data_IF_418120734500
#
_entry.id   IF_418120734500
#
_cell.length_a   1.000
_cell.length_b   1.000
_cell.length_c   1.000
_cell.angle_alpha   90.00
_cell.angle_beta   90.00
_cell.angle_gamma   90.00
#
_symmetry.space_group_name_H-M   'P 1'
#
loop_
_entity.id
_entity.type
_entity.pdbx_description
1 polymer ?
#
# COMPACT_ATOMS: atom_id res chain seq x y z
N UNK A 1 -8.63 -7.28 17.24
CA UNK A 1 -9.11 -6.45 16.19
C UNK A 1 -7.84 -5.67 16.01
N UNK A 2 -7.61 -4.48 16.97
CA UNK A 2 -6.65 -3.32 16.76
C UNK A 2 -5.17 -3.58 16.62
N UNK A 3 -4.59 -5.22 16.70
CA UNK A 3 -3.41 -5.55 17.07
C UNK A 3 -2.94 -6.12 15.85
N UNK A 4 -4.23 -6.49 14.94
CA UNK A 4 -3.89 -7.23 13.42
C UNK A 4 -3.76 -5.72 12.50
N UNK A 5 -4.36 -4.66 12.65
CA UNK A 5 -4.28 -3.51 11.90
C UNK A 5 -2.86 -2.76 12.56
N UNK A 6 -2.20 -2.79 13.05
CA UNK A 6 -1.27 -2.26 13.97
C UNK A 6 -0.33 -3.41 12.99
N UNK A 7 -0.48 -4.59 13.20
CA UNK A 7 1.19 -5.77 12.60
C UNK A 7 1.11 -5.48 11.14
N UNK A 8 -0.69 -5.67 10.32
CA UNK A 8 -0.25 -5.34 8.90
C UNK A 8 0.18 -4.16 8.24
N UNK A 9 0.56 -3.14 8.86
CA UNK A 9 0.84 -1.87 8.49
C UNK A 9 2.34 -1.85 8.81
N UNK A 10 2.67 -2.36 9.81
CA UNK A 10 4.26 -2.55 10.63
C UNK A 10 4.72 -3.36 9.59
N UNK A 11 4.47 -4.07 9.30
CA UNK A 11 5.20 -5.05 8.39
C UNK A 11 5.77 -4.58 6.63
N UNK A 12 4.97 -3.52 6.16
CA UNK A 12 4.74 -3.18 5.33
C UNK A 12 5.73 -2.05 5.52
N UNK A 13 5.57 -0.84 6.35
CA UNK A 13 6.27 0.23 6.69
C UNK A 13 7.73 -0.04 7.32
N UNK A 14 7.98 -1.61 7.97
CA UNK A 14 9.16 -1.71 7.90
C UNK A 14 10.20 -2.15 6.65
N UNK A 15 9.77 -2.69 5.35
CA UNK A 15 9.74 -3.02 3.87
C UNK A 15 10.18 -1.49 3.66
N UNK A 16 9.07 -0.49 3.76
CA UNK A 16 9.59 0.89 3.28
C UNK A 16 10.46 1.64 3.60
N UNK A 17 10.36 1.42 4.90
CA UNK A 17 11.81 2.61 5.19
C UNK A 17 13.43 2.19 4.87
N UNK A 18 13.23 1.14 4.05
CA UNK A 18 14.61 0.60 3.66
C UNK A 18 15.02 0.38 2.02
N UNK A 19 13.52 0.61 1.40
CA UNK A 19 13.09 0.75 -0.07
C UNK A 19 13.58 1.82 -0.44
N UNK A 20 15.03 1.14 -1.51
CA UNK A 20 15.62 2.72 -2.45
C UNK A 20 15.09 2.45 -3.43
N UNK A 21 14.67 3.45 -4.50
CA UNK A 21 14.55 3.24 -5.83
C UNK A 21 15.72 2.93 -6.30
N UNK A 22 16.63 3.16 -6.31
CA UNK A 22 18.22 3.01 -6.09
C UNK A 22 18.40 1.03 -6.47
N UNK A 23 17.60 0.52 -5.20
CA UNK A 23 17.66 -0.80 -5.21
C UNK A 23 16.66 -1.75 -6.06
N UNK A 24 15.93 -0.96 -7.19
CA UNK A 24 15.63 -1.79 -7.85
C UNK A 24 15.93 -1.06 -9.77
N UNK A 25 16.03 -0.02 -9.40
CA UNK A 25 17.18 0.60 -10.86
C UNK A 25 18.76 -0.43 -11.21
N UNK A 26 18.98 -0.64 -10.07
CA UNK A 26 20.03 -2.13 -10.02
C UNK A 26 20.38 -3.13 -10.25
N UNK A 27 19.25 -3.65 -11.14
CA UNK A 27 19.06 -4.72 -11.35
C UNK A 27 18.88 -6.17 -10.45
N UNK A 28 18.70 -5.65 -9.55
CA UNK A 28 19.15 -6.77 -8.31
C UNK A 28 17.26 -7.34 -8.19
N UNK A 29 17.83 -8.75 -8.41
CA UNK A 29 16.54 -9.79 -8.34
C UNK A 29 15.40 -9.65 -7.02
N UNK A 30 14.29 -9.96 -7.18
CA UNK A 30 13.54 -9.98 -5.66
C UNK A 30 14.03 -10.47 -5.18
N UNK A 31 14.86 -12.21 -5.18
CA UNK A 31 15.19 -12.76 -3.93
C UNK A 31 16.35 -12.19 -3.44
N UNK A 32 17.19 -11.12 -4.04
CA UNK A 32 18.38 -10.71 -3.60
C UNK A 32 17.75 -9.53 -2.54
N UNK A 33 16.58 -8.98 -3.11
CA UNK A 33 15.77 -7.47 -2.36
C UNK A 33 15.32 -8.22 -1.10
N UNK A 34 14.73 -9.49 -1.06
CA UNK A 34 13.74 -10.31 0.00
C UNK A 34 15.23 -10.53 0.84
N UNK A 35 16.24 -10.76 0.58
CA UNK A 35 17.41 -11.19 1.38
C UNK A 35 17.86 -9.91 2.13
N UNK A 36 18.37 -8.89 1.13
CA UNK A 36 18.86 -7.31 1.85
C UNK A 36 17.32 -7.02 2.91
N UNK A 37 16.32 -7.57 2.90
CA UNK A 37 15.41 -6.86 3.56
C UNK A 37 15.52 -7.75 4.75
N UNK A 38 15.60 -8.62 4.60
CA UNK A 38 15.99 -9.92 6.15
C UNK A 38 16.43 -9.75 6.70
N UNK A 39 17.84 -8.97 6.11
CA UNK A 39 19.08 -9.05 6.98
C UNK A 39 18.92 -7.31 7.78
N UNK A 40 18.25 -6.88 7.16
CA UNK A 40 17.67 -5.52 8.13
C UNK A 40 16.92 -5.73 9.09
N UNK A 41 15.86 -6.46 8.93
CA UNK A 41 15.05 -7.07 9.85
C UNK A 41 16.07 -7.82 11.17
N UNK A 42 16.99 -7.88 10.61
CA UNK A 42 18.49 -8.14 11.98
C UNK A 42 18.13 -7.37 12.81
N UNK A 43 18.62 -6.17 12.59
CA UNK A 43 18.62 -4.86 12.95
C UNK A 43 17.17 -4.18 14.07
N UNK A 44 16.09 -4.79 13.67
CA UNK A 44 15.56 -4.70 14.41
C UNK A 44 15.45 -5.05 16.30
N UNK A 45 14.47 -5.04 17.45
CA UNK A 45 14.13 -5.67 18.38
C UNK A 45 13.67 -6.75 18.03
N UNK A 46 14.07 -7.75 19.35
CA UNK A 46 13.81 -9.32 18.90
C UNK A 46 12.62 -9.33 18.64
N UNK A 47 11.75 -8.61 19.38
CA UNK A 47 9.87 -8.71 18.99
C UNK A 47 9.08 -8.30 17.67
N UNK A 48 10.26 -7.57 17.01
CA UNK A 48 9.81 -7.43 15.67
C UNK A 48 10.68 -8.60 14.74
N UNK A 49 12.04 -8.55 15.26
CA UNK A 49 12.61 -9.57 13.91
C UNK A 49 12.05 -10.53 13.39
N UNK A 50 11.54 -11.10 14.03
CA UNK A 50 10.67 -12.42 13.12
C UNK A 50 9.38 -12.41 12.63
N UNK A 51 9.19 -11.57 13.34
CA UNK A 51 7.92 -10.85 12.38
C UNK A 51 8.19 -10.36 10.79
N UNK A 52 9.26 -8.77 10.85
CA UNK A 52 9.45 -8.62 9.64
C UNK A 52 10.62 -9.84 9.11
N UNK A 53 11.24 -10.92 9.06
CA UNK A 53 12.09 -11.99 8.50
C UNK A 53 11.07 -12.72 7.99
N UNK A 54 9.51 -12.80 8.51
CA UNK A 54 8.17 -13.87 7.87
C UNK A 54 7.73 -12.80 6.83
N UNK A 55 7.49 -11.68 6.75
CA UNK A 55 6.80 -10.90 6.29
C UNK A 55 6.87 -10.37 5.11
N UNK A 56 8.62 -10.33 5.22
CA UNK A 56 9.79 -9.60 3.80
C UNK A 56 9.21 -10.34 2.52
N UNK A 57 9.23 -11.69 2.29
CA UNK A 57 9.00 -12.52 1.22
C UNK A 57 7.63 -12.09 0.50
N UNK A 58 6.73 -11.76 1.44
CA UNK A 58 5.07 -10.96 1.02
C UNK A 58 4.88 -9.61 0.26
N UNK A 59 5.94 -8.79 1.15
CA UNK A 59 5.76 -7.77 1.15
C UNK A 59 6.92 -7.07 -0.23
N UNK A 60 7.93 -7.49 -0.23
CA UNK A 60 8.79 -7.18 -1.64
C UNK A 60 8.19 -7.48 -3.10
N UNK A 61 7.47 -8.98 -2.84
CA UNK A 61 6.98 -8.27 -4.78
C UNK A 61 6.09 -7.40 -4.77
N UNK A 62 5.05 -7.38 -4.19
CA UNK A 62 4.18 -5.62 -3.73
C UNK A 62 4.70 -4.46 -4.38
N UNK A 63 5.81 -4.68 -3.30
CA UNK A 63 6.43 -3.32 -3.56
C UNK A 63 7.22 -3.29 -4.91
N UNK A 64 8.06 -4.31 -5.59
CA UNK A 64 8.19 -4.49 -7.23
C UNK A 64 7.23 -4.06 -7.58
N UNK A 65 6.00 -4.87 -7.33
CA UNK A 65 4.71 -4.63 -8.79
C UNK A 65 4.68 -3.04 -8.87
N UNK A 66 4.16 -2.26 -7.75
CA UNK A 66 4.28 -0.82 -7.87
C UNK A 66 5.07 -0.51 -8.32
N UNK A 67 6.63 -0.35 -8.12
CA UNK A 67 7.54 0.23 -8.73
C UNK A 67 7.43 0.29 -10.34
N UNK A 68 7.48 -1.41 -10.93
CA UNK A 68 6.93 -1.78 -12.21
C UNK A 68 5.95 -0.93 -13.01
N UNK A 69 5.17 -0.43 -12.38
CA UNK A 69 3.91 0.50 -12.61
C UNK A 69 4.26 2.09 -12.14
N UNK A 70 5.74 2.48 -12.32
CA UNK A 70 6.00 3.89 -12.15
C UNK A 70 5.52 4.34 -11.26
N UNK A 71 4.94 3.44 -10.47
CA UNK A 71 4.45 4.45 -8.82
C UNK A 71 5.99 4.83 -8.24
N UNK A 72 5.91 5.65 -8.27
CA UNK A 72 7.17 6.35 -7.09
C UNK A 72 6.98 5.24 -5.53
N UNK A 73 8.12 4.98 -5.18
CA UNK A 73 8.14 4.32 -3.77
C UNK A 73 7.92 5.30 -2.47
N UNK A 74 8.37 6.44 -2.42
CA UNK A 74 7.97 7.74 -2.00
C UNK A 74 6.81 7.69 -1.56
N UNK A 75 5.82 7.87 -3.06
CA UNK A 75 4.16 7.58 -3.04
C UNK A 75 3.66 6.52 -1.70
N UNK A 76 4.14 5.13 -2.11
CA UNK A 76 3.78 3.86 -1.89
C UNK A 76 4.14 3.86 -0.38
N UNK A 77 5.23 4.68 0.34
CA UNK A 77 5.90 4.54 1.72
C UNK A 77 5.14 5.91 2.46
N UNK A 78 4.59 6.67 1.86
CA UNK A 78 3.64 7.96 2.21
C UNK A 78 2.17 7.58 2.60
N UNK A 79 1.77 7.14 1.54
CA UNK A 79 0.38 6.49 2.03
C UNK A 79 0.66 5.29 3.24
N UNK A 80 1.42 4.57 3.05
CA UNK A 80 1.51 3.89 4.18
C UNK A 80 2.13 4.34 5.54
N UNK A 81 2.40 5.10 5.49
CA UNK A 81 2.81 6.08 6.73
C UNK A 81 4.11 6.18 7.52
N UNK A 82 5.12 5.27 6.68
CA UNK A 82 5.77 4.69 6.63
C UNK A 82 7.03 5.48 6.51
N UNK A 83 7.16 6.96 5.44
CA UNK A 83 7.96 7.57 5.50
C UNK A 83 7.08 9.25 5.31
N UNK A 84 8.18 10.16 5.83
CA UNK A 84 7.35 11.74 5.95
C UNK A 84 7.67 12.47 4.27
N UNK A 85 7.29 12.01 3.44
CA UNK A 85 7.47 12.86 2.48
C UNK A 85 6.70 13.48 1.80
N UNK A 86 6.92 14.86 1.14
CA UNK A 86 5.48 15.51 0.65
C UNK A 86 5.22 15.10 -0.36
N UNK A 87 4.09 14.71 -0.38
CA UNK A 87 2.90 14.04 -1.64
C UNK A 87 3.74 15.13 -3.09
N UNK A 88 3.81 14.06 -3.58
CA UNK A 88 4.22 14.55 -5.59
C UNK A 88 2.96 14.44 -5.63
N UNK A 89 2.40 15.40 -6.65
CA UNK A 89 1.27 15.97 -7.71
C UNK A 89 1.86 15.23 -9.15
N UNK A 90 1.48 13.68 -9.56
CA UNK A 90 0.05 13.70 -11.32
C UNK A 90 -0.19 12.60 -10.82
N UNK A 91 -1.34 12.01 -11.41
CA UNK A 91 -1.91 10.15 -10.91
C UNK A 91 -1.80 9.95 -9.45
N UNK A 92 -1.76 10.93 -8.83
CA UNK A 92 -2.03 10.73 -7.43
C UNK A 92 -3.21 9.89 -7.00
N UNK A 93 -4.49 10.31 -7.43
CA UNK A 93 -5.66 9.60 -7.47
C UNK A 93 -5.47 7.96 -7.80
N UNK A 94 -5.34 8.13 -9.15
CA UNK A 94 -4.63 6.61 -9.45
C UNK A 94 -4.27 5.75 -8.73
N UNK A 95 -2.51 6.11 -8.64
CA UNK A 95 -1.71 5.60 -7.94
C UNK A 95 -2.16 5.26 -6.13
N UNK A 96 -2.83 6.28 -5.74
CA UNK A 96 -3.67 5.86 -4.61
C UNK A 96 -4.61 4.85 -4.42
N UNK A 97 -5.30 4.75 -5.37
CA UNK A 97 -6.55 3.83 -5.77
C UNK A 97 -5.70 2.42 -5.40
N UNK A 98 -4.46 2.36 -6.61
CA UNK A 98 -3.55 0.65 -7.01
C UNK A 98 -3.15 0.66 -5.87
N UNK A 99 -2.45 1.51 -5.08
CA UNK A 99 -1.62 1.11 -3.82
C UNK A 99 -2.53 0.82 -2.82
N UNK A 100 -3.95 1.29 -2.56
CA UNK A 100 -4.79 0.62 -1.00
C UNK A 100 -5.23 -0.20 -1.84
N UNK A 101 -5.75 -0.93 -2.98
CA UNK A 101 -6.12 -2.00 -3.23
C UNK A 101 -5.29 -2.97 -3.38
N UNK A 102 -3.91 -2.86 -3.75
CA UNK A 102 -2.43 -4.15 -3.63
C UNK A 102 -2.64 -4.70 -2.17
N UNK A 103 -2.69 -3.60 -1.24
CA UNK A 103 -2.15 -3.37 -0.08
C UNK A 103 -3.55 -4.23 1.06
N UNK A 104 -4.99 -4.35 0.21
CA UNK A 104 -6.62 -4.86 0.78
C UNK A 104 -6.25 -6.02 0.78
N UNK A 105 -5.65 -6.81 0.08
CA UNK A 105 -6.17 -8.53 0.94
C UNK A 105 -5.24 -8.27 2.02
N UNK A 106 -4.11 -7.27 2.86
CA UNK A 106 -3.96 -8.09 3.96
C UNK A 106 -4.77 -7.71 5.34
N UNK A 107 -6.17 -6.93 4.79
CA UNK A 107 -7.10 -6.53 5.54
C UNK A 107 -7.51 -8.05 6.70
N UNK A 108 -7.63 -8.26 7.71
CA UNK A 108 -8.17 -9.09 8.12
C UNK A 108 -9.82 -9.50 8.50
N UNK A 109 -9.95 -10.47 8.58
CA UNK A 109 -11.83 -10.60 8.12
C UNK A 109 -12.03 -10.05 9.48
N UNK A 110 -13.55 -9.38 8.58
CA UNK A 110 -14.28 -9.12 9.58
C UNK A 110 -14.33 -7.39 9.94
N UNK A 111 -12.99 -7.26 8.73
CA UNK A 111 -12.62 -5.79 9.22
C UNK A 111 -13.84 -5.02 7.95
N UNK A 112 -13.99 -3.80 8.80
CA UNK A 112 -14.96 -2.76 8.37
C UNK A 112 -13.82 -1.75 6.57
N UNK A 113 -14.62 -2.30 6.00
CA UNK A 113 -13.79 -1.65 4.75
C UNK A 113 -13.89 -0.40 4.54
N UNK A 114 -15.34 0.11 4.83
CA UNK A 114 -15.82 1.77 4.94
C UNK A 114 -14.99 2.48 5.36
N UNK A 115 -14.54 2.11 7.13
CA UNK A 115 -14.19 3.05 7.80
C UNK A 115 -12.57 2.98 7.27
N UNK A 116 -11.98 2.04 6.96
CA UNK A 116 -10.67 2.28 6.29
C UNK A 116 -10.61 2.83 4.78
N UNK A 117 -11.13 2.38 4.09
CA UNK A 117 -11.48 3.83 3.10
C UNK A 117 -11.65 5.07 3.08
N UNK A 118 -12.48 5.12 4.45
CA UNK A 118 -12.64 6.76 4.45
C UNK A 118 -11.43 7.48 5.42
N UNK A 119 -10.64 6.46 6.02
CA UNK A 119 -9.28 6.79 6.86
C UNK A 119 -8.07 7.46 5.77
N UNK A 120 -8.25 6.74 4.19
CA UNK A 120 -7.42 6.91 3.47
C UNK A 120 -7.75 8.85 3.08
N UNK A 121 -8.70 9.25 3.50
CA UNK A 121 -9.08 10.65 3.41
C UNK A 121 -8.06 11.44 3.93
N UNK A 122 -7.75 11.33 5.42
CA UNK A 122 -7.05 11.94 5.83
C UNK A 122 -5.73 12.39 5.52
N UNK A 123 -5.44 11.43 4.21
CA UNK A 123 -3.83 12.07 3.61
C UNK A 123 -4.46 13.26 3.09
N UNK A 124 -5.52 13.69 2.02
CA UNK A 124 -5.82 14.73 1.73
C UNK A 124 -6.36 16.24 2.39
N UNK A 125 -5.70 17.17 2.01
CA UNK A 125 -6.15 18.53 3.05
C UNK A 125 -7.64 19.24 2.29
N UNK A 126 -8.16 20.02 3.56
CA UNK A 126 -9.41 20.91 3.42
C UNK A 126 -10.31 20.16 2.19
N UNK A 127 -10.52 20.32 1.22
CA UNK A 127 -11.58 20.27 -0.17
C UNK A 127 -11.66 19.04 -0.52
N UNK A 128 -10.11 18.74 -0.66
CA UNK A 128 -9.89 17.46 -1.56
C UNK A 128 -11.18 16.07 -0.60
N UNK A 129 -10.56 16.06 0.83
CA UNK A 129 -10.69 15.54 2.18
C UNK A 129 -12.23 15.46 1.76
N UNK A 130 -12.74 15.99 1.75
CA UNK A 130 -14.64 16.39 1.85
C UNK A 130 -14.97 15.17 0.60
N UNK A 131 -14.22 15.87 -0.96
CA UNK A 131 -14.46 15.05 -2.34
C UNK A 131 -14.10 13.20 -1.79
N UNK A 132 -12.91 13.15 -1.37
CA UNK A 132 -12.59 11.73 -0.70
C UNK A 132 -13.55 11.05 -0.26
N UNK A 133 -14.32 11.47 0.89
CA UNK A 133 -15.11 10.79 1.68
C UNK A 133 -16.41 10.68 0.92
N UNK A 134 -16.81 11.34 0.19
CA UNK A 134 -17.86 11.70 -0.90
C UNK A 134 -17.72 10.39 -2.06
N UNK A 135 -17.21 10.32 -2.91
CA UNK A 135 -16.33 9.33 -3.17
C UNK A 135 -16.63 7.48 -2.92
N UNK A 136 -15.79 7.83 -1.24
CA UNK A 136 -16.11 6.61 -0.92
C UNK A 136 -17.20 6.04 -0.68
N UNK A 137 -18.04 6.99 0.12
CA UNK A 137 -19.47 6.22 0.05
C UNK A 137 -20.20 6.51 -1.01
N UNK A 138 -20.17 6.82 -1.75
CA UNK A 138 -20.74 6.55 -2.88
C UNK A 138 -20.36 5.28 -3.72
N UNK A 139 -19.02 5.11 -4.30
CA UNK A 139 -18.83 3.97 -4.75
C UNK A 139 -18.28 2.81 -3.91
N UNK A 140 -18.65 2.60 -2.86
CA UNK A 140 -18.13 1.75 -1.36
C UNK A 140 -19.15 0.64 -2.29
N UNK A 141 -20.38 0.43 -2.38
CA UNK A 141 -20.78 -0.77 -3.14
C UNK A 141 -20.20 -1.65 -4.05
N UNK A 142 -19.67 -0.72 -5.18
CA UNK A 142 -19.26 -1.20 -6.43
C UNK A 142 -18.07 -1.20 -6.15
N UNK A 143 -16.80 -1.07 -5.22
CA UNK A 143 -16.04 -1.74 -4.50
C UNK A 143 -15.64 -2.60 -4.31
N UNK A 144 -16.59 -3.04 -3.52
CA UNK A 144 -17.00 -4.68 -3.11
C UNK A 144 -17.40 -5.48 -3.53
N UNK A 145 -18.30 -5.12 -4.69
CA UNK A 145 -18.55 -5.96 -5.67
C UNK A 145 -17.30 -6.31 -7.06
N UNK A 146 -16.70 -5.35 -7.32
CA UNK A 146 -15.76 -5.85 -8.34
C UNK A 146 -14.26 -6.50 -7.31
N UNK A 147 -14.00 -6.59 -6.27
CA UNK A 147 -13.06 -7.25 -5.50
C UNK A 147 -13.58 -8.74 -5.09
N UNK A 148 -14.99 -8.69 -5.09
CA UNK A 148 -16.17 -10.22 -5.34
C UNK A 148 -15.64 -10.37 -6.25
N UNK A 149 -15.56 -9.98 -7.49
CA UNK A 149 -15.41 -10.84 -9.13
C UNK A 149 -13.54 -10.78 -8.64
N UNK A 150 -13.00 -10.72 -8.23
CA UNK A 150 -11.60 -10.95 -8.23
C UNK A 150 -10.99 -9.66 -9.47
N UNK A 151 -11.12 -8.72 -9.33
CA UNK A 151 -10.49 -7.36 -10.56
C UNK A 151 -9.42 -6.95 -9.60
N UNK A 152 -8.06 -7.20 -10.47
CA UNK A 152 -6.92 -7.04 -10.11
C UNK A 152 -7.25 -5.10 -9.59
N UNK A 153 -6.01 -4.93 -8.55
CA UNK A 153 -6.32 -3.43 -8.23
C UNK A 153 -5.95 -2.06 -9.01
N UNK A 154 -5.96 -2.79 -10.58
CA UNK A 154 -6.03 -1.45 -11.24
C UNK A 154 -7.19 -1.62 -12.22
N UNK A 155 -7.64 -2.94 -12.24
CA UNK A 155 -9.18 -3.09 -13.06
C UNK A 155 -10.00 -2.19 -12.29
N UNK A 156 -10.16 -2.65 -10.92
CA UNK A 156 -10.92 -1.95 -9.82
C UNK A 156 -11.04 -0.11 -10.00
N UNK A 157 -9.83 -0.12 -10.02
CA UNK A 157 -9.34 1.61 -10.27
C UNK A 157 -9.99 2.40 -11.54
N UNK A 158 -9.49 1.59 -13.26
CA UNK A 158 -10.16 1.87 -13.89
C UNK A 158 -11.61 1.93 -14.29
N UNK A 159 -12.15 0.43 -13.44
CA UNK A 159 -13.81 0.88 -13.07
C UNK A 159 -14.49 2.15 -13.00
N UNK A 160 -13.36 2.40 -11.57
CA UNK A 160 -14.28 3.77 -10.71
C UNK A 160 -13.50 4.93 -11.46
N UNK A 161 -13.36 5.07 -12.61
CA UNK A 161 -12.61 6.04 -13.44
C UNK A 161 -11.92 6.70 -12.98
N UNK A 162 -10.87 5.94 -11.75
CA UNK A 162 -9.84 7.18 -10.82
C UNK A 162 -8.92 6.77 -12.16
N UNK A 163 -8.53 5.67 -12.54
CA UNK A 163 -7.49 5.71 -13.72
C UNK A 163 -7.99 5.25 -14.72
N UNK A 164 -7.12 6.31 -15.69
CA UNK A 164 -7.14 5.88 -17.56
C UNK A 164 -7.24 4.52 -17.94
N UNK A 165 -8.19 4.10 -19.26
CA UNK A 165 -8.00 3.14 -19.59
C UNK A 165 -6.55 2.71 -20.34
#
# INVERSE_FOLDING_TARGET
MFLIQIISALRVKQVCKNFTFDSYESGVGEQQLITYFQNICLSLPDMLQMECIFFVPQEVPKLIELVERQIPVETVCTLLTACNYPILPINAKCDICVVVLTFFEDLPAGFDLEVFLESICEIFQKEEKDQCRAFIKQEYNNIIDYISKNYSPEQVCEQLVVCDK
#
